data_IF_300499816227
#
_entry.id   IF_300499816227
#
_cell.length_a   1.000
_cell.length_b   1.000
_cell.length_c   1.000
_cell.angle_alpha   90.00
_cell.angle_beta   90.00
_cell.angle_gamma   90.00
#
_symmetry.space_group_name_H-M   'P 1'
#
loop_
_entity.id
_entity.type
_entity.pdbx_description
1 polymer ?
#
# COMPACT_ATOMS: atom_id res chain seq x y z
N UNK A 1 17.01 3.28 37.90
CA UNK A 1 18.22 3.18 37.21
C UNK A 1 18.76 2.20 37.87
N UNK A 2 19.88 1.05 37.20
CA UNK A 2 20.79 -0.24 37.80
C UNK A 2 22.06 0.25 37.18
N UNK A 3 23.08 0.30 37.97
CA UNK A 3 24.46 -0.02 37.96
C UNK A 3 24.86 -1.05 38.50
N UNK A 4 25.75 -1.25 37.46
CA UNK A 4 26.45 -2.27 36.89
C UNK A 4 27.43 -2.69 38.13
N UNK A 5 28.12 -3.53 38.94
CA UNK A 5 28.91 -3.76 39.85
C UNK A 5 30.48 -4.14 39.21
N UNK A 6 30.39 -4.74 38.09
CA UNK A 6 31.79 -4.80 37.47
C UNK A 6 32.24 -3.94 36.13
N UNK A 7 31.59 -3.06 35.52
CA UNK A 7 32.04 -1.98 34.89
C UNK A 7 31.69 -0.60 35.30
N UNK A 8 30.76 -0.41 36.36
CA UNK A 8 30.67 0.68 36.59
C UNK A 8 29.07 1.95 36.10
N UNK A 9 28.82 0.97 34.82
CA UNK A 9 28.24 1.81 34.08
C UNK A 9 26.53 1.89 34.68
N UNK A 10 26.07 3.17 34.38
CA UNK A 10 24.89 3.20 34.53
C UNK A 10 23.87 2.74 33.62
N UNK A 11 22.76 1.84 33.68
CA UNK A 11 21.59 1.73 32.92
C UNK A 11 20.61 2.00 33.17
N UNK A 12 19.85 2.14 32.04
CA UNK A 12 18.68 3.29 32.11
C UNK A 12 17.56 2.02 31.94
N UNK A 13 17.76 1.44 31.00
CA UNK A 13 16.49 0.54 30.06
C UNK A 13 16.49 -0.90 30.90
N UNK A 14 15.66 -1.36 30.51
CA UNK A 14 15.41 -2.92 31.43
C UNK A 14 15.84 -3.79 30.91
N UNK A 15 17.28 -4.10 30.70
CA UNK A 15 18.18 -5.61 30.30
C UNK A 15 18.45 -6.06 31.96
N UNK A 16 18.09 -7.47 32.13
CA UNK A 16 19.00 -8.64 32.73
C UNK A 16 20.27 -8.61 32.47
N UNK A 17 21.14 -7.97 31.86
CA UNK A 17 22.56 -8.55 31.09
C UNK A 17 23.15 -7.03 30.61
N UNK A 18 24.13 -6.70 31.18
CA UNK A 18 24.85 -6.02 31.18
C UNK A 18 25.71 -5.80 29.55
N UNK A 19 25.10 -4.89 28.69
CA UNK A 19 25.95 -4.75 27.12
C UNK A 19 27.63 -4.35 27.42
N UNK A 20 27.82 -4.45 28.36
CA UNK A 20 29.27 -3.61 28.09
C UNK A 20 30.04 -5.34 28.56
N UNK A 21 29.96 -6.12 29.47
CA UNK A 21 31.06 -7.03 30.21
C UNK A 21 29.87 -8.50 30.62
N UNK A 22 28.72 -8.43 30.27
CA UNK A 22 28.11 -9.30 30.27
C UNK A 22 27.70 -9.96 31.59
N UNK A 23 27.67 -9.17 32.63
CA UNK A 23 27.53 -8.94 33.62
C UNK A 23 25.91 -9.38 33.82
N UNK A 24 25.31 -10.39 35.00
CA UNK A 24 23.71 -10.38 35.05
C UNK A 24 23.58 -9.43 36.30
N UNK A 25 22.73 -8.74 36.02
CA UNK A 25 22.18 -7.33 37.03
C UNK A 25 21.10 -7.83 37.86
N UNK A 26 21.73 -7.95 39.09
CA UNK A 26 20.71 -8.76 40.06
C UNK A 26 19.42 -7.49 40.67
N UNK A 27 19.30 -6.57 40.26
CA UNK A 27 18.45 -4.97 41.01
C UNK A 27 17.08 -5.20 40.74
N UNK A 28 16.40 -4.95 41.24
CA UNK A 28 14.85 -4.95 41.07
C UNK A 28 14.43 -3.77 40.06
N UNK A 29 13.56 -4.83 38.36
CA UNK A 29 13.15 -4.28 37.74
C UNK A 29 12.30 -2.65 37.63
N UNK A 30 11.96 -2.50 39.11
CA UNK A 30 10.24 -1.93 39.26
C UNK A 30 11.05 -0.27 38.54
N UNK A 31 12.09 0.45 38.53
CA UNK A 31 12.45 1.52 38.32
C UNK A 31 13.30 1.87 37.25
N UNK A 32 13.00 0.43 36.02
CA UNK A 32 13.54 1.34 34.83
C UNK A 32 12.31 0.96 33.92
N UNK A 33 12.34 1.90 33.00
CA UNK A 33 11.45 2.37 31.66
C UNK A 33 12.45 2.20 30.70
N UNK A 34 11.71 1.75 29.60
CA UNK A 34 12.66 1.26 28.44
C UNK A 34 12.22 2.44 27.54
N UNK A 35 13.72 3.03 27.37
CA UNK A 35 13.66 4.42 26.68
C UNK A 35 13.25 4.22 25.47
N UNK A 36 13.38 3.07 24.85
CA UNK A 36 12.78 3.22 23.33
C UNK A 36 11.53 2.23 23.07
N UNK A 37 10.56 3.17 22.53
CA UNK A 37 9.13 1.88 22.11
C UNK A 37 9.42 0.87 21.77
N UNK A 38 8.89 -0.14 21.83
CA UNK A 38 9.07 -1.69 21.23
C UNK A 38 7.83 -1.70 20.43
N UNK A 39 8.42 -1.52 19.34
CA UNK A 39 7.64 -1.21 17.48
C UNK A 39 7.13 -2.46 17.33
N UNK A 40 8.06 -3.42 17.55
CA UNK A 40 7.85 -5.04 17.34
C UNK A 40 6.44 -5.56 17.96
N UNK A 41 6.36 -4.92 19.43
CA UNK A 41 4.76 -5.27 20.09
C UNK A 41 3.60 -5.31 19.15
N UNK A 42 3.71 -3.57 18.50
CA UNK A 42 2.64 -2.59 17.83
C UNK A 42 2.48 -3.58 16.71
N UNK A 43 3.58 -4.14 15.34
CA UNK A 43 3.43 -4.76 14.68
C UNK A 43 2.79 -6.48 14.70
N UNK A 44 2.94 -6.77 16.06
CA UNK A 44 2.48 -8.27 16.04
C UNK A 44 0.56 -8.04 16.43
N UNK A 45 0.79 -7.15 17.69
CA UNK A 45 -0.68 -7.23 17.41
C UNK A 45 -1.84 -6.78 16.38
N UNK A 46 -1.09 -5.96 15.40
CA UNK A 46 -1.72 -5.99 14.11
C UNK A 46 -1.85 -6.27 13.26
N UNK A 47 -0.59 -7.63 13.29
CA UNK A 47 -1.14 -8.88 12.60
C UNK A 47 -2.03 -10.11 13.12
N UNK A 48 -2.24 -9.89 14.28
CA UNK A 48 -3.64 -10.37 15.04
C UNK A 48 -4.30 -10.30 14.60
N UNK A 49 -5.23 -8.65 14.74
CA UNK A 49 -6.24 -8.22 14.23
C UNK A 49 -6.32 -8.46 12.68
N UNK A 50 -5.16 -8.05 11.89
CA UNK A 50 -5.58 -8.99 10.68
C UNK A 50 -6.16 -10.02 10.75
N UNK A 51 -5.11 -10.96 11.57
CA UNK A 51 -5.75 -12.72 11.21
C UNK A 51 -6.86 -12.60 11.29
N UNK A 52 -7.35 -12.11 12.69
CA UNK A 52 -8.92 -12.11 13.27
C UNK A 52 -9.68 -11.12 12.18
N UNK A 53 -9.94 -10.42 11.76
CA UNK A 53 -10.80 -9.88 10.65
C UNK A 53 -10.89 -10.49 9.25
N UNK A 54 -9.17 -11.20 8.66
CA UNK A 54 -9.70 -11.97 7.83
C UNK A 54 -10.50 -13.46 7.95
N UNK A 55 -10.28 -14.26 9.45
CA UNK A 55 -11.14 -15.06 9.65
C UNK A 55 -12.40 -15.16 9.55
N UNK A 56 -13.06 -14.06 10.14
CA UNK A 56 -14.30 -13.32 9.73
C UNK A 56 -14.83 -13.07 8.23
N UNK A 57 -13.90 -12.34 7.52
CA UNK A 57 -14.51 -12.11 6.50
C UNK A 57 -14.36 -13.55 5.31
N UNK A 58 -13.82 -14.20 6.02
CA UNK A 58 -13.67 -15.50 5.10
C UNK A 58 -15.04 -15.99 5.31
N UNK A 59 -15.10 -16.13 6.68
CA UNK A 59 -17.18 -16.79 7.08
C UNK A 59 -17.90 -16.20 6.41
N UNK A 60 -17.70 -14.81 6.32
CA UNK A 60 -18.59 -13.83 5.55
C UNK A 60 -18.91 -14.30 4.34
N UNK A 61 -17.88 -14.35 3.93
CA UNK A 61 -17.91 -14.92 2.53
C UNK A 61 -18.50 -16.16 1.55
N UNK A 62 -18.36 -17.36 2.93
CA UNK A 62 -18.59 -18.71 2.57
C UNK A 62 -20.49 -18.27 3.17
N UNK A 63 -20.45 -17.35 4.12
CA UNK A 63 -22.62 -17.39 3.91
C UNK A 63 -23.17 -16.41 2.83
N UNK A 64 -21.90 -15.51 1.86
CA UNK A 64 -22.34 -14.84 0.77
C UNK A 64 -22.40 -15.95 -0.48
N UNK A 65 -21.62 -16.77 -0.26
CA UNK A 65 -21.77 -17.73 -1.57
C UNK A 65 -23.03 -18.73 -1.35
N UNK A 66 -23.22 -19.47 -0.08
CA UNK A 66 -24.40 -20.30 0.01
C UNK A 66 -25.58 -19.14 0.13
N UNK A 67 -25.66 -17.74 0.30
CA UNK A 67 -26.78 -17.00 -0.07
C UNK A 67 -27.21 -17.24 -1.80
N UNK A 68 -25.75 -16.74 -2.45
CA UNK A 68 -25.64 -16.52 -3.85
C UNK A 68 -26.69 -18.06 -4.60
N UNK A 69 -25.71 -19.15 -4.10
CA UNK A 69 -26.42 -20.65 -4.54
C UNK A 69 -27.78 -20.23 -4.60
N UNK A 70 -28.45 -20.46 -3.62
CA UNK A 70 -29.73 -20.86 -3.31
C UNK A 70 -31.23 -19.36 -3.54
N UNK A 71 -30.13 -17.85 -4.43
CA UNK A 71 -31.07 -17.00 -4.66
C UNK A 71 -30.68 -16.79 -5.91
N UNK A 72 -29.83 -17.76 -6.81
CA UNK A 72 -29.45 -17.83 -8.13
C UNK A 72 -30.35 -16.78 -9.46
N UNK A 73 -30.10 -15.52 -9.72
CA UNK A 73 -30.94 -14.87 -10.42
C UNK A 73 -29.73 -14.85 -12.40
N UNK A 74 -28.84 -15.26 -11.99
CA UNK A 74 -28.24 -15.33 -13.12
C UNK A 74 -26.65 -14.38 -13.33
N UNK A 75 -26.54 -13.93 -11.88
CA UNK A 75 -25.42 -12.92 -11.49
C UNK A 75 -24.87 -13.22 -10.75
N UNK A 76 -23.51 -14.09 -10.78
CA UNK A 76 -22.57 -14.71 -9.55
C UNK A 76 -22.61 -13.22 -8.54
N UNK A 77 -23.30 -12.49 -7.62
CA UNK A 77 -23.09 -11.47 -7.11
C UNK A 77 -21.76 -11.91 -6.01
N UNK A 78 -21.79 -12.90 -5.19
CA UNK A 78 -20.81 -14.33 -4.54
C UNK A 78 -19.34 -13.97 -5.21
N UNK A 79 -18.75 -14.28 -6.52
CA UNK A 79 -17.79 -14.16 -7.21
C UNK A 79 -17.00 -12.85 -6.85
N UNK A 80 -18.13 -11.30 -7.08
CA UNK A 80 -17.70 -10.06 -7.01
C UNK A 80 -17.00 -9.81 -5.78
N UNK A 81 -18.25 -10.42 -4.70
CA UNK A 81 -17.87 -10.05 -3.12
C UNK A 81 -16.48 -10.79 -2.82
N UNK A 82 -16.24 -11.78 -3.27
CA UNK A 82 -15.53 -12.56 -2.69
C UNK A 82 -14.12 -12.28 -3.54
N UNK A 83 -13.94 -12.21 -4.63
CA UNK A 83 -12.90 -11.26 -5.54
C UNK A 83 -12.62 -9.98 -4.57
N UNK A 84 -13.54 -9.17 -4.06
CA UNK A 84 -12.98 -7.94 -3.29
C UNK A 84 -12.49 -8.60 -2.10
N UNK A 85 -12.97 -9.12 -0.74
CA UNK A 85 -12.51 -9.87 0.48
C UNK A 85 -11.29 -10.32 0.52
N UNK A 86 -11.29 -11.30 -0.69
CA UNK A 86 -9.79 -11.95 -1.07
C UNK A 86 -8.08 -10.86 -1.36
N UNK A 87 -8.97 -9.91 -1.82
CA UNK A 87 -8.51 -8.73 -2.52
C UNK A 87 -7.20 -7.68 -1.24
N UNK A 88 -8.47 -7.63 -0.13
CA UNK A 88 -8.33 -6.75 1.03
C UNK A 88 -7.29 -7.42 2.07
N UNK A 89 -7.84 -8.72 2.13
CA UNK A 89 -6.92 -10.09 2.93
C UNK A 89 -5.75 -9.47 2.46
N UNK A 90 -5.31 -9.87 0.89
CA UNK A 90 -3.93 -10.37 0.57
C UNK A 90 -3.25 -8.65 0.90
N UNK A 91 -3.72 -7.95 0.26
CA UNK A 91 -3.09 -6.57 0.55
C UNK A 91 -3.24 -5.99 2.11
N UNK A 92 -4.24 -6.06 2.84
CA UNK A 92 -3.63 -6.15 4.16
C UNK A 92 -2.75 -7.10 5.02
N UNK A 93 -2.39 -7.88 5.01
CA UNK A 93 -1.35 -8.67 5.04
C UNK A 93 0.20 -8.29 4.18
N UNK A 94 -0.02 -7.94 3.04
CA UNK A 94 1.35 -7.62 2.51
C UNK A 94 1.88 -6.30 2.94
N UNK A 95 0.70 -5.13 4.14
CA UNK A 95 0.94 -4.27 4.48
C UNK A 95 1.49 -4.22 5.48
N UNK A 96 1.27 -5.26 6.51
CA UNK A 96 1.97 -5.41 7.62
C UNK A 96 3.06 -5.99 7.92
N UNK A 97 3.23 -6.60 6.35
CA UNK A 97 4.73 -7.48 6.28
C UNK A 97 5.59 -5.91 6.26
N UNK A 98 6.66 -5.53 7.66
CA UNK A 98 7.64 -4.76 7.07
C UNK A 98 8.65 -5.11 6.64
N UNK A 99 8.68 -6.19 5.99
CA UNK A 99 10.01 -6.62 4.54
C UNK A 99 9.92 -5.73 3.12
N UNK A 100 8.13 -5.29 3.05
CA UNK A 100 8.79 -4.57 1.62
C UNK A 100 8.22 -2.95 2.40
N UNK A 101 9.32 -2.10 1.47
CA UNK A 101 9.41 -0.25 1.54
C UNK A 101 8.15 -0.18 1.03
N UNK A 102 7.61 1.10 1.65
CA UNK A 102 6.10 1.33 1.47
C UNK A 102 5.41 1.74 -0.11
N UNK A 103 7.01 2.41 -0.97
CA UNK A 103 6.59 2.40 -2.15
C UNK A 103 6.11 0.82 -3.21
N UNK A 104 6.54 -0.31 -3.13
CA UNK A 104 6.38 -1.49 -2.95
C UNK A 104 5.13 -2.11 -3.40
N UNK A 105 4.43 -1.51 -1.60
CA UNK A 105 3.22 -1.48 -0.75
C UNK A 105 2.29 -1.16 -2.21
N UNK A 106 2.03 0.28 -2.43
CA UNK A 106 1.36 1.10 -3.34
C UNK A 106 1.38 0.61 -4.94
N UNK A 107 2.46 -0.17 -5.28
CA UNK A 107 2.43 -0.37 -6.27
C UNK A 107 2.06 -2.03 -6.50
N UNK A 108 1.96 -2.75 -5.64
CA UNK A 108 1.13 -4.00 -5.77
C UNK A 108 -0.15 -3.99 -5.15
N UNK A 109 -0.67 -2.71 -4.65
CA UNK A 109 -2.07 -2.43 -4.11
C UNK A 109 -2.41 -2.00 -5.31
N UNK A 110 -2.20 -1.32 -6.28
CA UNK A 110 -2.48 -0.66 -7.21
C UNK A 110 -2.62 -1.92 -8.14
N UNK A 111 -1.86 -2.58 -8.74
CA UNK A 111 -1.96 -3.68 -9.63
C UNK A 111 -3.18 -4.75 -9.41
N UNK A 112 -3.14 -5.11 -7.93
CA UNK A 112 -4.21 -6.08 -7.76
C UNK A 112 -5.43 -4.89 -7.60
N UNK A 113 -5.72 -3.82 -7.62
CA UNK A 113 -6.42 -3.05 -7.79
C UNK A 113 -6.96 -2.93 -8.84
N UNK A 114 -6.26 -3.37 -10.38
CA UNK A 114 -6.51 -3.17 -11.57
C UNK A 114 -6.46 -4.68 -12.13
N UNK A 115 -6.75 -5.91 -11.44
CA UNK A 115 -6.60 -6.88 -11.62
C UNK A 115 -7.39 -7.43 -10.90
N UNK A 116 -8.25 -6.71 -10.12
CA UNK A 116 -9.71 -6.38 -9.61
C UNK A 116 -11.34 -6.42 -10.20
N UNK A 117 -10.83 -5.14 -10.42
CA UNK A 117 -11.62 -4.55 -11.47
C UNK A 117 -12.11 -5.32 -12.76
N UNK A 118 -11.04 -5.95 -13.20
CA UNK A 118 -11.02 -6.87 -14.49
C UNK A 118 -11.71 -7.98 -14.51
N UNK A 119 -11.01 -8.53 -13.02
CA UNK A 119 -12.33 -9.81 -12.57
C UNK A 119 -13.72 -9.18 -12.30
N UNK A 120 -13.76 -8.15 -11.97
CA UNK A 120 -15.13 -7.87 -11.78
C UNK A 120 -16.13 -7.44 -13.14
N UNK A 121 -15.40 -6.88 -14.32
CA UNK A 121 -15.88 -6.87 -15.51
C UNK A 121 -16.00 -8.05 -16.64
N UNK A 122 -15.03 -8.78 -16.01
CA UNK A 122 -14.87 -10.54 -16.60
C UNK A 122 -16.75 -11.18 -16.11
N UNK A 123 -16.86 -11.16 -15.17
CA UNK A 123 -17.78 -11.70 -14.21
C UNK A 123 -19.19 -11.08 -14.71
N UNK A 124 -19.14 -10.02 -15.27
CA UNK A 124 -20.58 -8.86 -15.12
C UNK A 124 -20.28 -9.26 -16.91
N UNK A 125 -20.09 -10.25 -17.63
CA UNK A 125 -19.43 -10.29 -19.21
C UNK A 125 -18.90 -9.62 -20.00
N UNK A 126 -18.05 -8.93 -19.47
CA UNK A 126 -16.96 -7.69 -19.99
C UNK A 126 -17.47 -7.00 -21.17
N UNK A 127 -18.39 -6.04 -20.29
CA UNK A 127 -18.84 -5.07 -20.97
C UNK A 127 -17.54 -3.62 -21.16
N UNK A 128 -16.61 -3.57 -20.87
CA UNK A 128 -15.51 -2.89 -21.24
C UNK A 128 -15.67 -1.46 -19.87
N UNK A 129 -16.43 -1.50 -18.82
CA UNK A 129 -16.60 -0.80 -17.84
C UNK A 129 -15.29 -0.82 -17.26
N UNK A 130 -14.60 -1.89 -16.80
CA UNK A 130 -13.06 -2.04 -16.11
C UNK A 130 -12.13 -0.81 -16.96
N UNK A 131 -12.08 -0.71 -18.38
CA UNK A 131 -11.13 0.15 -19.09
C UNK A 131 -11.76 1.35 -19.15
N UNK A 132 -13.00 1.45 -19.18
CA UNK A 132 -13.37 3.21 -19.73
C UNK A 132 -13.73 3.80 -19.00
N UNK A 133 -13.97 3.39 -17.42
CA UNK A 133 -14.30 3.63 -16.03
C UNK A 133 -13.56 3.70 -15.05
N UNK A 134 -13.14 2.38 -14.95
CA UNK A 134 -12.62 2.09 -13.93
C UNK A 134 -11.12 2.39 -14.05
N UNK A 135 -10.32 1.92 -14.65
CA UNK A 135 -9.21 1.99 -14.65
C UNK A 135 -8.39 3.53 -14.93
N UNK A 136 -9.18 4.34 -15.26
CA UNK A 136 -8.89 6.12 -14.79
C UNK A 136 -9.37 6.63 -13.28
N UNK A 137 -10.12 6.03 -13.03
CA UNK A 137 -10.81 6.60 -11.96
C UNK A 137 -9.77 5.70 -10.87
N UNK A 138 -8.80 4.29 -10.79
CA UNK A 138 -7.77 3.68 -9.96
C UNK A 138 -6.48 4.80 -10.03
N UNK A 139 -6.23 4.96 -11.24
CA UNK A 139 -4.88 6.09 -11.44
C UNK A 139 -5.57 6.95 -10.51
N UNK A 140 -6.15 7.87 -10.85
CA UNK A 140 -7.14 9.29 -10.44
C UNK A 140 -6.78 9.02 -8.67
N UNK A 141 -7.37 8.23 -7.86
CA UNK A 141 -7.03 7.64 -6.76
C UNK A 141 -6.02 7.74 -6.08
N UNK A 142 -4.95 6.28 -7.00
CA UNK A 142 -3.61 6.57 -6.97
C UNK A 142 -2.66 8.12 -7.02
N UNK A 143 -3.19 9.12 -7.81
CA UNK A 143 -2.78 10.34 -7.98
C UNK A 143 -3.14 11.10 -7.31
N UNK A 144 -4.00 10.89 -6.28
CA UNK A 144 -4.16 11.73 -4.84
C UNK A 144 -3.81 10.95 -3.50
N UNK A 145 -3.48 10.15 -3.80
CA UNK A 145 -2.85 9.40 -2.57
C UNK A 145 -1.51 9.75 -2.60
N UNK A 146 -0.77 9.72 -3.76
CA UNK A 146 0.46 10.22 -3.94
C UNK A 146 0.55 11.77 -3.48
N UNK A 147 -0.20 12.42 -3.99
CA UNK A 147 0.16 13.83 -3.37
C UNK A 147 0.00 13.80 -1.79
N UNK A 148 -1.22 13.51 -1.23
CA UNK A 148 -1.36 12.95 0.24
C UNK A 148 -0.14 12.57 1.02
N UNK A 149 0.76 11.65 0.25
CA UNK A 149 1.89 10.58 0.64
C UNK A 149 2.97 11.73 0.40
N UNK A 150 2.76 12.52 -0.11
CA UNK A 150 4.10 13.44 -0.39
C UNK A 150 3.94 14.64 0.43
N UNK A 151 2.45 15.12 0.78
CA UNK A 151 2.41 15.98 1.68
C UNK A 151 3.03 15.45 3.12
N UNK A 152 2.50 14.33 3.47
CA UNK A 152 2.97 13.38 5.02
C UNK A 152 4.65 13.61 5.17
N UNK A 153 4.98 12.98 3.95
CA UNK A 153 6.30 12.49 3.86
C UNK A 153 7.16 13.42 3.03
N UNK A 154 7.19 14.69 3.25
CA UNK A 154 7.62 15.93 3.02
C UNK A 154 9.15 15.79 2.77
N UNK A 155 10.03 15.29 3.56
CA UNK A 155 11.70 15.26 3.57
C UNK A 155 11.78 13.73 2.33
N UNK A 156 11.29 12.75 1.79
CA UNK A 156 11.29 11.85 0.81
C UNK A 156 10.36 11.66 -0.16
N UNK A 157 9.68 12.71 -0.70
CA UNK A 157 9.47 13.16 -1.79
C UNK A 157 9.58 12.85 -2.89
N UNK A 158 10.94 12.54 -3.10
CA UNK A 158 11.61 12.21 -4.02
C UNK A 158 11.02 10.65 -4.90
N UNK A 159 11.00 9.74 -3.87
CA UNK A 159 10.49 8.20 -3.44
C UNK A 159 9.38 8.44 -4.93
N UNK A 160 8.31 8.91 -4.71
CA UNK A 160 7.13 8.49 -4.90
C UNK A 160 7.56 9.63 -6.65
N UNK A 161 8.09 9.67 -7.15
CA UNK A 161 8.62 10.24 -8.18
C UNK A 161 8.19 9.22 -9.61
N UNK A 162 9.12 7.98 -9.01
CA UNK A 162 8.66 6.70 -10.22
C UNK A 162 7.11 6.41 -10.09
N UNK A 163 6.67 6.34 -8.73
CA UNK A 163 5.32 6.15 -9.25
C UNK A 163 4.16 7.00 -10.18
N UNK A 164 4.47 8.38 -9.89
CA UNK A 164 4.21 9.37 -10.93
C UNK A 164 4.16 8.85 -12.70
N UNK A 165 5.81 8.85 -12.49
CA UNK A 165 6.18 8.15 -14.21
C UNK A 165 5.14 7.05 -14.08
N UNK A 166 4.90 6.15 -13.46
CA UNK A 166 4.08 4.86 -13.76
C UNK A 166 2.38 5.01 -14.18
N UNK A 167 2.24 6.31 -13.09
CA UNK A 167 0.93 6.79 -13.81
C UNK A 167 0.36 7.33 -14.96
N UNK A 168 1.61 8.52 -15.33
CA UNK A 168 1.88 8.66 -16.76
C UNK A 168 2.17 7.79 -18.11
N UNK A 169 2.37 6.63 -17.94
CA UNK A 169 2.50 5.84 -18.45
C UNK A 169 1.27 5.36 -18.82
N UNK A 170 0.63 4.68 -17.61
CA UNK A 170 -0.51 4.33 -17.63
C UNK A 170 -1.65 5.34 -18.37
N UNK A 171 -1.78 6.61 -18.17
CA UNK A 171 -2.54 7.64 -18.82
C UNK A 171 -2.29 7.39 -20.04
N UNK A 172 -0.90 7.20 -20.57
CA UNK A 172 -0.43 7.19 -22.15
C UNK A 172 -1.16 5.80 -22.72
N UNK A 173 -1.39 4.61 -22.04
CA UNK A 173 -2.18 3.69 -22.23
C UNK A 173 -3.59 3.68 -22.86
N UNK A 174 -4.23 4.61 -21.72
CA UNK A 174 -5.83 4.50 -21.44
C UNK A 174 -6.08 5.43 -23.06
N UNK A 175 -5.47 6.42 -23.23
CA UNK A 175 -5.00 7.64 -24.43
C UNK A 175 -4.61 6.33 -25.51
N UNK A 176 -4.25 5.73 -25.66
CA UNK A 176 -4.00 4.52 -26.83
C UNK A 176 -5.16 3.77 -27.23
N UNK A 177 -6.01 3.22 -25.47
CA UNK A 177 -6.55 2.40 -26.06
C UNK A 177 -8.32 3.21 -26.64
N UNK A 178 -8.01 4.70 -25.95
CA UNK A 178 -8.96 5.54 -26.54
C UNK A 178 -8.98 5.34 -28.41
N UNK A 179 -7.87 5.92 -28.89
CA UNK A 179 -7.44 6.46 -30.45
C UNK A 179 -7.41 4.66 -31.28
N UNK A 180 -7.31 3.36 -30.59
CA UNK A 180 -7.66 2.34 -30.77
C UNK A 180 -9.70 2.15 -31.29
N UNK A 181 -10.26 3.19 -30.76
CA UNK A 181 -11.72 2.83 -30.30
C UNK A 181 -12.19 1.76 -29.75
N UNK A 182 -11.67 1.24 -29.08
CA UNK A 182 -11.68 0.46 -27.66
C UNK A 182 -12.60 1.25 -26.40
N UNK A 183 -12.43 2.20 -26.22
CA UNK A 183 -12.85 3.25 -25.32
C UNK A 183 -14.33 3.83 -26.18
N UNK A 184 -15.03 4.76 -25.60
CA UNK A 184 -16.65 4.69 -25.80
C UNK A 184 -16.28 6.59 -25.57
N UNK A 185 -15.88 6.75 -24.01
CA UNK A 185 -15.78 7.91 -23.68
C UNK A 185 -14.85 8.55 -23.57
N UNK A 186 -14.98 9.98 -23.95
CA UNK A 186 -13.17 10.59 -23.63
C UNK A 186 -13.10 11.33 -22.68
N UNK A 187 -13.65 11.64 -21.97
CA UNK A 187 -13.55 12.01 -20.60
C UNK A 187 -12.34 12.19 -19.29
N UNK A 188 -12.58 10.84 -19.41
CA UNK A 188 -12.10 9.89 -18.06
C UNK A 188 -10.49 9.78 -18.40
N UNK A 189 -10.61 8.79 -19.88
CA UNK A 189 -8.78 8.58 -19.86
C UNK A 189 -8.34 10.17 -20.00
N UNK A 190 -8.94 11.39 -20.78
CA UNK A 190 -8.24 12.52 -21.13
C UNK A 190 -7.79 13.28 -19.22
N UNK A 191 -8.76 13.21 -18.64
CA UNK A 191 -8.98 13.67 -17.10
C UNK A 191 -7.76 12.75 -16.27
N UNK A 192 -8.06 11.84 -16.76
CA UNK A 192 -6.12 10.79 -15.71
C UNK A 192 -5.32 10.80 -16.29
N UNK A 193 -4.94 11.42 -17.69
CA UNK A 193 -3.30 11.33 -18.29
C UNK A 193 -3.43 12.72 -18.08
N UNK A 194 -3.84 13.77 -18.13
CA UNK A 194 -3.99 15.15 -17.92
C UNK A 194 -3.50 15.72 -16.39
N UNK A 195 -4.27 15.04 -15.50
CA UNK A 195 -3.74 14.82 -13.98
C UNK A 195 -2.72 14.67 -13.99
N UNK A 196 -2.21 13.43 -13.85
CA UNK A 196 -1.38 12.75 -14.19
C UNK A 196 -0.02 13.48 -14.33
N UNK A 197 -0.35 13.93 -15.80
CA UNK A 197 0.85 14.73 -16.53
C UNK A 197 0.99 15.82 -15.60
N UNK A 198 0.25 16.76 -15.43
CA UNK A 198 0.22 17.91 -14.18
C UNK A 198 1.29 17.60 -13.19
N UNK A 199 0.88 16.45 -12.56
CA UNK A 199 1.60 16.17 -11.07
C UNK A 199 2.59 15.51 -11.24
N UNK A 200 3.30 14.83 -12.14
CA UNK A 200 4.87 14.58 -12.52
C UNK A 200 5.58 15.89 -13.27
N UNK A 201 5.02 16.60 -13.71
CA UNK A 201 5.58 18.03 -14.21
C UNK A 201 5.89 19.17 -13.19
N UNK A 202 4.57 19.12 -12.43
CA UNK A 202 4.74 20.48 -11.22
C UNK A 202 6.17 19.58 -9.80
N UNK A 203 6.15 18.41 -9.86
CA UNK A 203 7.04 17.88 -9.40
C UNK A 203 8.62 17.59 -9.24
N UNK A 204 8.78 17.83 -10.55
CA UNK A 204 9.88 18.30 -11.26
C UNK A 204 10.05 19.40 -11.42
N UNK A 205 9.46 20.25 -11.90
CA UNK A 205 9.82 21.68 -11.73
C UNK A 205 9.79 21.98 -10.16
N UNK A 206 9.60 21.67 -9.29
CA UNK A 206 9.29 22.11 -7.53
C UNK A 206 10.81 21.58 -7.15
N UNK A 207 11.01 20.11 -7.49
CA UNK A 207 11.94 19.42 -7.16
C UNK A 207 13.47 19.90 -8.00
N UNK A 208 13.54 20.05 -8.74
CA UNK A 208 14.93 20.61 -9.65
C UNK A 208 16.19 19.78 -9.42
N UNK A 209 17.19 19.90 -8.47
CA UNK A 209 17.85 19.41 -8.58
C UNK A 209 18.05 17.87 -7.77
N UNK A 210 17.06 17.87 -7.03
CA UNK A 210 16.62 17.03 -6.27
C UNK A 210 15.55 15.27 -6.58
N UNK A 211 14.58 16.08 -7.51
CA UNK A 211 14.25 15.45 -8.75
C UNK A 211 15.12 14.82 -9.56
N UNK A 212 16.11 15.65 -10.11
CA UNK A 212 17.07 14.82 -11.77
C UNK A 212 18.04 13.80 -11.20
N UNK A 213 18.64 14.01 -9.81
CA UNK A 213 19.74 13.57 -8.98
C UNK A 213 18.93 11.96 -8.83
N UNK A 214 17.15 11.82 -8.37
CA UNK A 214 16.91 10.84 -8.46
C UNK A 214 17.10 9.93 -9.25
N UNK A 215 15.88 10.72 -10.46
CA UNK A 215 15.63 10.10 -11.65
C UNK A 215 17.16 9.49 -12.59
N UNK A 216 18.29 10.39 -12.18
CA UNK A 216 19.47 10.02 -12.86
C UNK A 216 20.03 8.62 -11.97
N UNK A 217 19.86 8.36 -10.75
CA UNK A 217 20.10 7.39 -9.79
C UNK A 217 19.64 5.90 -10.49
N UNK A 218 18.26 6.58 -10.52
CA UNK A 218 17.05 5.21 -10.67
C UNK A 218 17.39 4.96 -12.09
N UNK A 219 17.68 5.70 -13.33
CA UNK A 219 17.88 5.49 -14.77
C UNK A 219 18.89 5.33 -14.86
N UNK A 220 19.89 5.39 -14.27
CA UNK A 220 21.10 5.32 -15.11
C UNK A 220 21.77 6.38 -15.90
N UNK A 221 21.40 7.58 -15.91
CA UNK A 221 21.54 8.57 -17.31
C UNK A 221 22.03 9.69 -16.69
#
# INVERSE_FOLDING_TARGET
MIECKNCGIKIKDKTKVCPMCDMVLSGDDKHNENTYPDVRQKTKILRRIVSIFSYFAIVLEIVFVVINYYNFNGVKWSEISGGAILYLILMLHFIINDHYGHIKKMYVGFLGALFYIMLVDFVLGYKGWSLGVGMPVIVLVLDVIIIICMIINRQNWESYLLLQIFCVILGIVQMLLYFTKVLQSPVLPWTSFLVSLILFTSSVVIGDRKARNELKRKFYI
#
